data_IF_480970836559
#
_entry.id   IF_480970836559
#
_cell.length_a   1.000
_cell.length_b   1.000
_cell.length_c   1.000
_cell.angle_alpha   90.00
_cell.angle_beta   90.00
_cell.angle_gamma   90.00
#
_symmetry.space_group_name_H-M   'P 1'
#
loop_
_entity.id
_entity.type
_entity.pdbx_description
1 polymer ?
#
# COMPACT_ATOMS: atom_id res chain seq x y z
N UNK A 1 -5.13 -6.23 -8.41
CA UNK A 1 -5.79 -5.33 -6.97
C UNK A 1 -6.63 -5.97 -6.26
N UNK A 2 -7.21 -7.66 -7.12
CA UNK A 2 -7.95 -8.56 -6.28
C UNK A 2 -7.25 -9.19 -4.59
N UNK A 3 -6.23 -8.62 -4.54
CA UNK A 3 -5.29 -9.04 -2.78
C UNK A 3 -5.70 -7.96 -1.81
N UNK A 4 -5.60 -6.51 -2.08
CA UNK A 4 -5.57 -5.58 -0.91
C UNK A 4 -7.22 -4.98 -0.64
N UNK A 5 -7.85 -5.09 -1.69
CA UNK A 5 -9.59 -4.40 -1.16
C UNK A 5 -10.62 -6.02 -1.28
N UNK A 6 -10.09 -7.49 -1.20
CA UNK A 6 -10.61 -8.44 -1.79
C UNK A 6 -11.06 -8.83 0.32
N UNK A 7 -12.07 -8.71 0.64
CA UNK A 7 -12.33 -9.54 1.94
C UNK A 7 -12.29 -11.07 2.12
N UNK A 8 -12.87 -11.57 0.91
CA UNK A 8 -12.64 -13.02 0.93
C UNK A 8 -11.27 -13.56 1.28
N UNK A 9 -10.20 -13.20 1.11
CA UNK A 9 -8.95 -13.57 0.67
C UNK A 9 -8.69 -13.79 2.40
N UNK A 10 -8.27 -15.31 2.75
CA UNK A 10 -7.81 -15.68 3.96
C UNK A 10 -6.57 -14.83 4.85
N UNK A 11 -5.65 -14.38 4.00
CA UNK A 11 -4.78 -13.48 4.37
C UNK A 11 -4.52 -12.03 4.18
N UNK A 12 -5.69 -11.52 3.46
CA UNK A 12 -5.94 -10.12 3.04
C UNK A 12 -6.93 -9.53 3.57
N UNK A 13 -7.92 -10.28 4.58
CA UNK A 13 -9.61 -9.79 4.96
C UNK A 13 -9.12 -8.46 5.86
N UNK A 14 -8.36 -8.64 6.95
CA UNK A 14 -7.85 -7.62 7.81
C UNK A 14 -7.38 -6.28 7.32
N UNK A 15 -6.47 -5.99 6.15
CA UNK A 15 -6.13 -4.76 5.31
C UNK A 15 -7.20 -4.59 4.24
N UNK A 16 -8.34 -5.18 3.62
CA UNK A 16 -8.89 -4.84 3.31
C UNK A 16 -9.94 -4.46 3.85
N UNK A 17 -10.50 -4.75 5.30
CA UNK A 17 -11.55 -3.77 6.45
C UNK A 17 -10.84 -2.50 6.68
N UNK A 18 -9.49 -2.62 6.81
CA UNK A 18 -9.10 -1.73 7.45
C UNK A 18 -9.15 -0.34 5.93
N UNK A 19 -9.24 -0.69 4.37
CA UNK A 19 -8.71 0.20 3.71
C UNK A 19 -10.40 0.61 3.55
N UNK A 20 -10.93 -0.25 3.76
CA UNK A 20 -12.82 -0.04 3.41
C UNK A 20 -13.23 0.87 4.79
N UNK A 21 -13.14 0.94 5.78
CA UNK A 21 -13.24 1.78 6.97
C UNK A 21 -12.66 3.01 6.50
N UNK A 22 -11.77 3.70 5.71
CA UNK A 22 -11.53 5.23 5.11
C UNK A 22 -12.48 5.40 4.17
N UNK A 23 -13.50 4.05 3.61
CA UNK A 23 -14.32 4.62 2.40
C UNK A 23 -13.85 4.49 1.04
N UNK A 24 -12.61 3.60 1.26
CA UNK A 24 -12.05 2.61 -0.55
C UNK A 24 -13.11 1.67 -0.22
N UNK A 25 -13.30 1.30 -2.36
CA UNK A 25 -14.31 0.34 -1.74
C UNK A 25 -14.08 -0.46 -3.40
N UNK A 26 -14.35 -1.50 -3.52
CA UNK A 26 -13.70 -2.42 -5.14
C UNK A 26 -14.18 -2.19 -5.86
N UNK A 27 -15.26 -1.70 -6.06
CA UNK A 27 -15.95 -1.02 -7.35
C UNK A 27 -15.33 -0.30 -7.75
N UNK A 28 -14.74 0.90 -6.96
CA UNK A 28 -13.59 2.35 -6.91
C UNK A 28 -12.37 1.95 -7.05
N UNK A 29 -11.76 0.65 -6.94
CA UNK A 29 -10.31 0.29 -6.82
C UNK A 29 -9.36 0.76 -7.57
N UNK A 30 -9.71 2.43 -8.50
CA UNK A 30 -8.90 2.89 -9.36
C UNK A 30 -8.29 3.89 -8.49
N UNK A 31 -9.21 4.35 -7.55
CA UNK A 31 -8.99 5.50 -6.25
C UNK A 31 -8.05 4.95 -5.50
N UNK A 32 -8.22 3.96 -5.02
CA UNK A 32 -7.03 3.30 -4.62
C UNK A 32 -6.20 2.97 -4.95
N UNK A 33 -5.87 2.43 -6.32
CA UNK A 33 -4.52 2.43 -6.84
C UNK A 33 -3.94 3.73 -7.11
N UNK A 34 -4.73 4.73 -7.47
CA UNK A 34 -4.18 6.22 -7.39
C UNK A 34 -3.89 6.49 -6.44
N UNK A 35 -4.85 6.46 -4.91
CA UNK A 35 -3.79 7.12 -3.92
C UNK A 35 -2.43 6.26 -3.23
N UNK A 36 -2.65 4.74 -3.64
CA UNK A 36 -1.06 4.12 -3.45
C UNK A 36 0.19 4.62 -4.29
N UNK A 37 -0.37 4.76 -5.60
CA UNK A 37 0.92 5.50 -6.40
C UNK A 37 1.15 6.82 -5.99
N UNK A 38 0.23 7.37 -5.45
CA UNK A 38 0.37 9.15 -5.19
C UNK A 38 1.50 8.14 -4.17
N UNK A 39 0.96 7.75 -3.19
CA UNK A 39 1.62 7.76 -1.87
C UNK A 39 2.99 7.10 -1.93
N UNK A 40 3.29 6.18 -2.93
CA UNK A 40 4.99 5.91 -2.57
C UNK A 40 5.62 6.69 -3.82
N UNK A 41 5.09 7.94 -4.38
CA UNK A 41 5.35 8.41 -5.08
C UNK A 41 5.91 9.70 -4.31
N UNK A 42 5.23 10.05 -3.38
CA UNK A 42 5.71 11.50 -2.70
C UNK A 42 6.14 11.12 -1.31
N UNK A 43 6.09 10.14 -0.70
CA UNK A 43 6.94 10.05 0.58
C UNK A 43 8.20 9.26 0.95
N UNK A 44 9.10 8.93 1.54
CA UNK A 44 10.51 8.70 1.68
C UNK A 44 10.26 7.41 1.62
N UNK A 45 11.14 6.56 1.10
CA UNK A 45 11.59 4.86 1.53
C UNK A 45 12.29 5.23 2.57
N UNK A 46 11.55 4.29 3.70
CA UNK A 46 12.00 4.26 5.46
C UNK A 46 12.83 2.87 4.87
N UNK A 47 13.12 2.16 4.15
CA UNK A 47 14.11 0.75 3.92
C UNK A 47 13.87 0.36 2.09
N UNK A 48 15.27 0.50 2.07
CA UNK A 48 15.23 -0.50 0.69
C UNK A 48 16.25 -1.75 1.05
N UNK A 49 15.98 -2.79 0.51
CA UNK A 49 16.45 -4.24 0.86
C UNK A 49 16.61 -4.70 -0.50
N UNK A 50 18.19 -5.60 -0.97
CA UNK A 50 18.51 -6.13 -2.37
C UNK A 50 18.11 -7.55 -1.75
N UNK A 51 16.71 -7.84 -2.96
CA UNK A 51 16.33 -9.64 -3.25
C UNK A 51 17.07 -9.54 -4.24
N UNK A 52 16.64 -11.42 -4.49
CA UNK A 52 17.08 -12.22 -5.87
C UNK A 52 16.43 -11.20 -7.03
N UNK A 53 15.54 -10.48 -7.00
CA UNK A 53 14.58 -10.08 -7.57
C UNK A 53 14.82 -8.66 -8.52
N UNK A 54 15.42 -8.12 -7.33
CA UNK A 54 15.99 -6.80 -7.30
C UNK A 54 15.68 -6.02 -6.51
N UNK A 55 15.64 -4.72 -6.53
CA UNK A 55 15.42 -3.83 -5.30
C UNK A 55 14.04 -4.11 -4.65
N UNK A 56 14.15 -3.81 -3.22
CA UNK A 56 12.50 -3.74 -2.38
C UNK A 56 12.80 -2.20 -1.71
N UNK A 57 11.08 -1.73 -2.00
CA UNK A 57 11.45 -0.35 -1.28
C UNK A 57 10.01 -0.72 0.23
N UNK A 58 10.50 -0.04 1.16
CA UNK A 58 9.28 -0.09 1.93
C UNK A 58 8.84 2.02 2.17
N UNK A 59 7.93 2.50 1.84
CA UNK A 59 7.53 3.55 2.27
C UNK A 59 6.50 3.98 2.74
N UNK A 60 6.79 5.19 4.07
CA UNK A 60 5.76 5.18 4.70
C UNK A 60 5.11 6.55 4.85
N UNK A 61 3.45 6.74 5.01
CA UNK A 61 3.16 7.96 5.49
C UNK A 61 2.03 7.59 5.07
N UNK A 62 1.19 9.05 5.66
CA UNK A 62 -0.19 9.78 5.21
C UNK A 62 -0.60 9.18 3.74
N UNK A 63 -2.03 8.11 3.70
CA UNK A 63 -2.91 7.63 2.31
C UNK A 63 -3.76 9.02 2.65
N UNK A 64 -3.85 9.60 1.26
CA UNK A 64 -5.10 10.61 1.29
C UNK A 64 -6.16 9.31 0.98
N UNK A 65 -7.50 9.18 1.74
CA UNK A 65 -8.65 8.58 1.57
C UNK A 65 -10.06 9.44 1.05
N UNK A 66 -10.79 8.49 0.73
CA UNK A 66 -11.92 9.31 0.17
C UNK A 66 -12.68 9.98 1.50
N UNK A 67 -12.93 9.50 2.05
CA UNK A 67 -13.47 10.28 3.57
C UNK A 67 -12.90 10.95 3.77
N UNK A 68 -11.91 11.77 3.47
CA UNK A 68 -11.05 12.92 3.74
C UNK A 68 -9.95 12.46 5.08
N UNK A 69 -9.93 11.53 5.80
CA UNK A 69 -8.62 11.13 6.72
C UNK A 69 -7.68 10.24 5.87
N UNK A 70 -6.82 10.68 6.92
CA UNK A 70 -5.28 10.60 6.04
C UNK A 70 -4.04 9.19 6.86
N UNK A 71 -5.02 8.00 6.76
CA UNK A 71 -4.11 6.60 7.56
C UNK A 71 -3.11 6.64 7.42
N UNK A 72 -2.08 6.58 8.26
CA UNK A 72 -0.93 5.94 8.30
C UNK A 72 -0.48 4.82 7.53
N UNK A 73 0.34 4.57 6.65
CA UNK A 73 0.68 3.33 5.87
C UNK A 73 1.79 3.03 5.70
N UNK A 74 2.08 1.54 5.39
CA UNK A 74 3.10 1.02 4.60
C UNK A 74 3.17 0.93 3.76
N UNK A 75 3.58 1.04 2.59
CA UNK A 75 4.07 0.47 1.09
C UNK A 75 5.17 -0.12 0.94
N UNK A 76 4.53 -1.55 0.50
CA UNK A 76 5.82 -2.76 -0.59
C UNK A 76 5.49 -2.86 -1.74
N UNK A 77 6.84 -2.25 -2.21
CA UNK A 77 7.32 -2.05 -3.46
C UNK A 77 8.68 -2.99 -4.35
N UNK A 78 8.33 -3.71 -5.17
CA UNK A 78 9.62 -4.30 -6.23
C UNK A 78 9.97 -3.33 -7.47
N UNK A 79 10.99 -3.78 -7.40
CA UNK A 79 11.95 -3.05 -8.46
C UNK A 79 12.28 -4.63 -9.17
N UNK A 80 11.82 -4.92 -10.54
CA UNK A 80 12.68 -6.59 -11.11
C UNK A 80 13.70 -6.03 -11.91
N UNK A 81 14.90 -7.27 -11.78
CA UNK A 81 15.84 -6.98 -12.70
C UNK A 81 15.24 -6.42 -14.09
N UNK A 82 15.33 -5.89 -14.91
CA UNK A 82 14.89 -5.58 -16.43
C UNK A 82 13.92 -4.74 -16.56
N UNK A 83 12.99 -3.94 -15.56
CA UNK A 83 11.83 -3.31 -15.48
C UNK A 83 12.20 -2.17 -15.19
N UNK A 84 11.21 -0.90 -15.51
CA UNK A 84 11.44 0.17 -15.61
C UNK A 84 10.53 0.89 -14.43
N UNK A 85 9.92 0.34 -13.88
CA UNK A 85 8.75 0.84 -13.08
C UNK A 85 8.56 -0.73 -11.48
N UNK A 86 8.60 0.09 -10.30
CA UNK A 86 8.10 -1.04 -9.50
C UNK A 86 6.77 -0.97 -9.34
N UNK A 87 6.19 -2.59 -9.16
CA UNK A 87 4.79 -2.99 -9.13
C UNK A 87 4.81 -3.08 -7.07
N UNK A 88 3.74 -2.91 -6.79
CA UNK A 88 3.13 -2.89 -5.34
C UNK A 88 2.92 -3.97 -5.09
N UNK A 89 3.89 -4.52 -3.62
CA UNK A 89 3.54 -5.99 -3.47
C UNK A 89 2.57 -6.05 -2.38
N UNK A 90 2.78 -5.21 -1.56
CA UNK A 90 1.72 -5.04 -0.31
C UNK A 90 1.40 -3.48 -0.09
N UNK A 91 -0.22 -3.38 1.21
CA UNK A 91 0.18 -2.00 1.87
C UNK A 91 -0.75 -2.14 3.27
N UNK A 92 -0.38 -1.81 4.27
CA UNK A 92 -0.83 -1.95 5.12
C UNK A 92 -0.97 -0.96 6.62
N UNK A 93 -1.81 -0.48 7.39
CA UNK A 93 -1.60 0.52 8.17
C UNK A 93 -0.01 -0.21 9.18
N UNK A 94 0.73 1.70 9.52
CA UNK A 94 1.65 1.44 10.42
C UNK A 94 1.27 0.87 11.45
N UNK A 95 1.58 0.06 12.77
CA UNK A 95 0.67 -0.42 13.73
C UNK A 95 1.69 1.20 14.38
N UNK A 96 0.54 1.74 15.24
CA UNK A 96 0.89 2.85 16.35
C UNK A 96 1.44 2.00 17.17
N UNK A 97 2.99 2.70 17.38
CA UNK A 97 3.59 2.75 18.34
C UNK A 97 3.11 3.51 19.73
N UNK A 98 2.77 2.59 20.18
CA UNK A 98 2.41 2.44 21.92
C UNK A 98 3.61 3.18 22.22
N UNK A 99 4.17 4.03 22.31
CA UNK A 99 5.38 4.84 23.49
C UNK A 99 4.36 5.11 24.47
#
# INVERSE_FOLDING_TARGET
>A
VDYLLNPTHGYGASKAQFFMEFGFRVEEWEAFAAALREHGSCHNVVQMTETMFGPRFEVDGPLLAPDGRQPQVRTVWQLDVGEIAPWLITAHPLEASHD
#
